data_IF_575218155686
#
_entry.id   IF_575218155686
#
_cell.length_a   1.000
_cell.length_b   1.000
_cell.length_c   1.000
_cell.angle_alpha   90.00
_cell.angle_beta   90.00
_cell.angle_gamma   90.00
#
_symmetry.space_group_name_H-M   'P 1'
#
loop_
_entity.id
_entity.type
_entity.pdbx_description
1 polymer ?
#
# COMPACT_ATOMS: atom_id res chain seq x y z
N UNK A 1 -5.98 19.18 6.29
CA UNK A 1 -7.11 18.12 6.73
C UNK A 1 -7.92 17.82 5.61
N UNK A 2 -8.50 16.45 5.03
CA UNK A 2 -9.56 16.73 4.27
C UNK A 2 -10.76 17.59 4.15
N UNK A 3 -11.09 18.49 3.89
CA UNK A 3 -12.61 19.35 3.77
C UNK A 3 -13.61 18.34 4.10
N UNK A 4 -14.24 17.08 3.69
CA UNK A 4 -14.86 16.44 4.37
C UNK A 4 -15.02 16.13 5.26
N UNK A 5 -13.72 16.28 6.25
CA UNK A 5 -13.87 15.61 7.80
C UNK A 5 -13.81 17.15 8.49
N UNK A 6 -13.90 18.25 8.20
CA UNK A 6 -13.53 20.00 9.11
C UNK A 6 -15.32 20.39 9.18
N UNK A 7 -16.40 19.64 8.88
CA UNK A 7 -17.47 20.66 9.14
C UNK A 7 -18.87 19.94 9.09
N UNK A 8 -19.79 20.71 9.49
CA UNK A 8 -21.37 19.63 9.41
C UNK A 8 -21.25 18.95 8.03
N UNK A 9 -22.47 17.96 8.02
CA UNK A 9 -22.71 17.92 6.49
C UNK A 9 -23.18 18.62 5.15
N UNK A 10 -23.94 19.68 5.81
CA UNK A 10 -24.66 20.93 5.03
C UNK A 10 -23.53 21.93 4.28
N UNK A 11 -22.78 21.98 5.57
CA UNK A 11 -21.24 23.17 4.82
C UNK A 11 -20.44 22.29 3.82
N UNK A 12 -20.39 21.23 3.49
CA UNK A 12 -19.16 20.58 2.87
C UNK A 12 -19.86 20.55 1.32
N UNK A 13 -21.24 20.58 1.13
CA UNK A 13 -21.55 20.87 -0.12
C UNK A 13 -21.75 22.31 -0.71
N UNK A 14 -21.65 23.52 0.15
CA UNK A 14 -21.86 24.70 -0.49
C UNK A 14 -20.37 25.23 -0.68
N UNK A 15 -19.47 24.50 -0.78
CA UNK A 15 -18.13 24.99 -1.24
C UNK A 15 -17.37 23.84 -2.65
N UNK A 16 -17.74 24.34 -3.40
CA UNK A 16 -17.29 24.48 -4.64
C UNK A 16 -15.66 24.41 -5.81
N UNK A 17 -14.94 23.61 -5.90
CA UNK A 17 -13.62 23.44 -6.56
C UNK A 17 -13.47 22.88 -8.26
N UNK A 18 -13.14 23.95 -8.84
CA UNK A 18 -13.05 23.75 -10.55
C UNK A 18 -12.16 22.46 -10.19
N UNK A 19 -12.25 22.03 -11.18
CA UNK A 19 -11.56 20.73 -11.51
C UNK A 19 -11.11 20.59 -13.24
N UNK A 20 -9.58 20.74 -13.47
CA UNK A 20 -9.43 20.55 -14.88
C UNK A 20 -9.45 19.23 -14.82
N UNK A 21 -10.44 18.36 -16.10
CA UNK A 21 -9.86 16.78 -16.55
C UNK A 21 -9.61 17.02 -17.90
N UNK A 22 -8.85 16.08 -18.24
CA UNK A 22 -8.33 15.96 -19.67
C UNK A 22 -9.45 15.75 -21.17
N UNK A 23 -9.10 16.21 -21.78
CA UNK A 23 -10.42 16.42 -22.70
C UNK A 23 -10.84 15.04 -23.20
N UNK A 24 -9.99 14.02 -22.95
CA UNK A 24 -10.24 12.28 -23.30
C UNK A 24 -11.24 11.66 -22.06
N UNK A 25 -10.67 12.17 -20.82
CA UNK A 25 -11.81 12.11 -20.19
C UNK A 25 -13.03 12.62 -19.90
N UNK A 26 -13.10 14.14 -20.00
CA UNK A 26 -13.97 14.82 -20.19
C UNK A 26 -15.12 14.83 -21.00
N UNK A 27 -14.93 14.48 -22.43
CA UNK A 27 -16.09 13.74 -23.58
C UNK A 27 -16.33 12.51 -22.71
N UNK A 28 -15.68 11.42 -22.49
CA UNK A 28 -16.50 10.37 -22.25
C UNK A 28 -17.24 10.88 -20.76
N UNK A 29 -17.00 11.43 -19.72
CA UNK A 29 -17.92 12.19 -18.42
C UNK A 29 -19.44 13.05 -19.07
N UNK A 30 -18.94 14.03 -19.70
CA UNK A 30 -20.25 14.55 -20.42
C UNK A 30 -20.90 13.44 -21.35
N UNK A 31 -20.76 12.87 -21.90
CA UNK A 31 -21.23 11.56 -23.28
C UNK A 31 -22.22 10.86 -21.63
N UNK A 32 -21.70 10.32 -20.71
CA UNK A 32 -21.95 9.83 -19.60
C UNK A 32 -23.19 11.08 -19.04
N UNK A 33 -22.99 11.58 -18.57
CA UNK A 33 -24.02 13.17 -18.02
C UNK A 33 -24.98 12.83 -18.55
N UNK A 34 -25.03 13.11 -19.93
CA UNK A 34 -26.47 13.49 -20.67
C UNK A 34 -26.95 12.61 -21.31
N UNK A 35 -26.52 11.09 -21.36
CA UNK A 35 -27.49 9.81 -20.74
C UNK A 35 -27.60 9.70 -19.55
N UNK A 36 -27.52 9.99 -18.46
CA UNK A 36 -27.99 10.06 -16.89
C UNK A 36 -28.97 11.06 -17.24
N UNK A 37 -29.04 12.59 -17.96
CA UNK A 37 -30.24 13.27 -17.95
C UNK A 37 -31.39 12.87 -18.49
N UNK A 38 -31.44 12.04 -20.01
CA UNK A 38 -31.84 11.57 -20.51
C UNK A 38 -32.63 10.89 -19.77
N UNK A 39 -31.91 9.48 -19.52
CA UNK A 39 -32.93 8.44 -18.35
C UNK A 39 -34.08 9.08 -17.33
N UNK A 40 -33.30 10.93 -16.75
CA UNK A 40 -34.46 11.34 -15.90
C UNK A 40 -35.62 11.97 -16.38
N UNK A 41 -35.10 12.19 -17.83
CA UNK A 41 -36.26 12.47 -18.53
C UNK A 41 -37.02 12.26 -18.72
N UNK A 42 -37.45 11.16 -19.60
CA UNK A 42 -38.33 10.15 -19.97
C UNK A 42 -38.68 9.80 -18.50
N UNK A 43 -38.91 9.78 -17.46
CA UNK A 43 -39.61 9.46 -16.14
C UNK A 43 -40.25 10.83 -15.21
N UNK A 44 -41.55 10.09 -15.64
CA UNK A 44 -42.20 10.78 -14.63
C UNK A 44 -42.54 10.84 -12.51
N UNK A 45 -41.46 9.55 -12.74
CA UNK A 45 -41.52 9.18 -11.37
C UNK A 45 -40.33 9.83 -10.23
N UNK A 46 -39.38 10.61 -11.38
CA UNK A 46 -38.15 11.39 -10.29
C UNK A 46 -38.34 13.34 -10.63
N UNK A 47 -38.67 12.81 -8.97
CA UNK A 47 -38.60 14.42 -7.78
C UNK A 47 -38.00 15.12 -8.31
N UNK A 48 -36.51 14.86 -8.38
CA UNK A 48 -35.60 15.54 -9.21
C UNK A 48 -35.33 15.92 -10.44
N UNK A 49 -35.13 17.44 -11.30
CA UNK A 49 -35.21 17.74 -12.67
C UNK A 49 -33.96 17.41 -13.11
N UNK A 50 -33.95 17.59 -14.88
CA UNK A 50 -32.89 16.77 -15.23
C UNK A 50 -31.57 17.56 -15.15
N UNK A 51 -31.49 18.85 -14.70
CA UNK A 51 -30.22 19.39 -14.69
C UNK A 51 -29.46 19.46 -13.22
N UNK A 52 -30.84 18.69 -12.38
CA UNK A 52 -30.19 18.30 -10.75
C UNK A 52 -29.95 16.68 -10.71
N UNK A 53 -29.95 16.28 -12.08
CA UNK A 53 -29.38 14.89 -11.46
C UNK A 53 -28.17 14.36 -11.67
N UNK A 54 -28.37 13.27 -10.11
CA UNK A 54 -26.55 13.31 -9.87
C UNK A 54 -25.71 12.18 -10.63
N UNK A 55 -24.89 12.73 -10.97
CA UNK A 55 -23.58 12.03 -12.00
C UNK A 55 -23.43 10.34 -11.60
N UNK A 56 -23.61 10.01 -10.76
CA UNK A 56 -23.61 8.40 -10.25
C UNK A 56 -25.29 8.12 -9.22
N UNK A 57 -26.01 8.19 -10.56
CA UNK A 57 -27.81 7.74 -9.87
C UNK A 57 -27.38 6.51 -9.23
N UNK A 58 -28.68 5.57 -8.31
CA UNK A 58 -28.39 4.61 -7.72
C UNK A 58 -29.47 3.82 -8.91
N UNK A 59 -28.92 2.60 -8.74
CA UNK A 59 -29.33 1.54 -9.88
C UNK A 59 -31.03 1.18 -9.78
N UNK A 60 -30.88 1.59 -7.66
CA UNK A 60 -32.78 0.71 -7.06
C UNK A 60 -33.13 1.64 -6.29
N UNK A 61 -34.06 1.60 -6.10
CA UNK A 61 -34.77 2.30 -5.22
C UNK A 61 -34.11 1.67 -4.00
N UNK A 62 -33.61 2.56 -2.84
CA UNK A 62 -33.22 2.52 -1.44
C UNK A 62 -34.34 2.59 -0.38
N UNK A 63 -34.91 1.86 0.53
CA UNK A 63 -35.79 2.02 1.53
C UNK A 63 -35.46 3.25 2.70
N UNK A 64 -33.94 3.76 2.71
CA UNK A 64 -33.38 4.64 3.50
C UNK A 64 -33.89 5.95 2.27
N UNK A 65 -35.11 6.72 3.17
CA UNK A 65 -34.89 8.54 2.45
C UNK A 65 -34.12 9.28 2.95
N UNK A 66 -33.36 10.05 1.37
CA UNK A 66 -32.61 10.66 2.34
C UNK A 66 -32.45 12.27 1.57
N UNK A 67 -33.14 13.31 2.64
CA UNK A 67 -33.85 14.21 2.14
C UNK A 67 -32.39 14.99 1.32
N UNK A 68 -33.65 15.74 0.25
CA UNK A 68 -32.55 16.64 -0.89
C UNK A 68 -31.11 15.66 -1.38
N UNK A 69 -31.28 14.53 -1.22
CA UNK A 69 -30.34 13.33 -2.03
C UNK A 69 -31.15 12.12 -2.43
N UNK A 70 -32.42 12.20 -2.62
CA UNK A 70 -32.89 11.45 -3.57
C UNK A 70 -32.33 10.99 -4.95
N UNK A 71 -32.35 9.45 -5.07
CA UNK A 71 -31.03 8.81 -6.57
C UNK A 71 -30.36 8.83 -6.44
N UNK A 72 -29.36 9.73 -5.36
CA UNK A 72 -27.56 9.85 -5.21
C UNK A 72 -27.55 8.09 -4.83
N UNK A 73 -26.28 7.77 -5.79
CA UNK A 73 -25.77 6.42 -4.60
C UNK A 73 -25.26 6.62 -2.99
N UNK A 74 -25.28 5.34 -2.87
CA UNK A 74 -24.42 5.47 -1.27
C UNK A 74 -22.97 5.17 -1.60
N UNK A 75 -22.21 5.85 -0.38
CA UNK A 75 -20.39 5.29 -0.71
C UNK A 75 -20.48 3.72 -0.89
N UNK A 76 -21.22 2.78 -0.26
CA UNK A 76 -21.10 1.50 0.16
C UNK A 76 -21.14 1.01 -1.80
N UNK A 77 -22.16 1.58 -2.25
CA UNK A 77 -22.68 1.33 -3.79
C UNK A 77 -21.33 1.66 -4.90
N UNK A 78 -21.01 2.69 -4.63
CA UNK A 78 -19.39 3.34 -5.45
C UNK A 78 -18.64 2.20 -5.15
N UNK A 79 -18.22 2.14 -3.72
CA UNK A 79 -17.54 1.36 -3.44
C UNK A 79 -17.45 -0.07 -3.57
N UNK A 80 -18.64 -0.46 -4.20
CA UNK A 80 -18.86 -1.99 -5.23
C UNK A 80 -18.72 -2.13 -6.15
N UNK A 81 -19.06 -0.47 -6.98
CA UNK A 81 -19.04 -0.67 -8.42
C UNK A 81 -17.50 -0.64 -8.51
N UNK A 82 -16.24 0.28 -7.88
CA UNK A 82 -15.11 -0.06 -8.31
C UNK A 82 -14.52 -1.18 -8.03
N UNK A 83 -14.76 -1.61 -6.97
CA UNK A 83 -14.28 -3.43 -6.79
C UNK A 83 -14.62 -3.96 -7.85
N UNK A 84 -15.89 -3.95 -8.44
CA UNK A 84 -16.00 -5.00 -9.57
C UNK A 84 -15.09 -4.71 -10.82
N UNK A 85 -15.15 -3.00 -11.24
CA UNK A 85 -14.14 -3.34 -12.47
C UNK A 85 -12.63 -3.57 -11.97
N UNK A 86 -12.28 -3.60 -10.78
CA UNK A 86 -10.93 -4.16 -10.43
C UNK A 86 -10.69 -5.71 -10.98
N UNK A 87 -11.46 -6.58 -10.09
CA UNK A 87 -11.74 -7.52 -9.99
C UNK A 87 -12.18 -8.11 -11.56
N UNK A 88 -13.16 -7.39 -12.54
CA UNK A 88 -13.34 -7.47 -13.86
C UNK A 88 -11.68 -7.93 -14.62
N UNK A 89 -10.96 -6.67 -14.06
CA UNK A 89 -9.68 -6.85 -14.87
C UNK A 89 -8.74 -7.33 -14.38
N UNK A 90 -9.46 -8.36 -13.45
CA UNK A 90 -8.38 -9.34 -12.60
C UNK A 90 -6.86 -8.31 -12.21
N UNK A 91 -6.98 -7.33 -11.63
CA UNK A 91 -5.85 -6.87 -10.63
C UNK A 91 -5.10 -7.45 -9.57
N UNK A 92 -4.05 -7.76 -9.80
CA UNK A 92 -3.45 -8.74 -8.61
C UNK A 92 -2.38 -7.23 -8.01
N UNK A 93 -2.30 -7.90 -6.16
CA UNK A 93 -1.42 -6.89 -5.96
C UNK A 93 -0.19 -7.72 -5.27
N UNK A 94 0.86 -7.62 -6.14
CA UNK A 94 2.45 -7.83 -5.99
C UNK A 94 2.93 -8.30 -4.90
N UNK A 95 3.07 -7.43 -3.69
CA UNK A 95 2.91 -8.31 -2.51
C UNK A 95 2.47 -9.17 -1.83
N UNK A 96 1.21 -9.39 -2.17
CA UNK A 96 0.50 -10.77 -1.92
C UNK A 96 -0.12 -11.34 -2.31
N UNK A 97 0.18 -11.55 -3.68
CA UNK A 97 -0.07 -12.16 -4.81
C UNK A 97 -2.09 -12.13 -4.94
N UNK A 98 -2.22 -12.13 -4.39
CA UNK A 98 -4.06 -12.19 -4.24
C UNK A 98 -4.82 -10.70 -5.23
N UNK A 99 -5.74 -10.86 -5.69
CA UNK A 99 -6.21 -9.83 -5.58
C UNK A 99 -6.63 -8.26 -4.76
N UNK A 100 -6.30 -7.39 -5.49
CA UNK A 100 -5.85 -6.33 -4.95
C UNK A 100 -6.96 -5.89 -4.00
N UNK A 101 -6.61 -5.73 -2.87
CA UNK A 101 -8.36 -4.76 -2.17
C UNK A 101 -8.25 -3.23 -2.41
N UNK A 102 -8.81 -2.88 -2.91
CA UNK A 102 -9.60 -1.61 -3.31
C UNK A 102 -10.56 -0.82 -2.37
N UNK A 103 -10.51 0.12 -2.25
CA UNK A 103 -10.73 1.28 -1.22
C UNK A 103 -10.77 3.01 -1.99
N UNK A 104 -11.20 3.72 -1.13
CA UNK A 104 -11.57 5.23 -1.52
C UNK A 104 -10.32 6.01 -1.36
N UNK A 105 -9.79 5.09 0.28
CA UNK A 105 -8.53 5.79 0.91
C UNK A 105 -7.78 5.26 0.08
N UNK A 106 -7.24 3.72 -0.26
CA UNK A 106 -6.44 3.39 -1.29
C UNK A 106 -6.12 4.47 -2.80
N UNK A 107 -7.11 4.64 -3.31
CA UNK A 107 -7.03 5.54 -4.26
C UNK A 107 -6.33 6.90 -4.59
N UNK A 108 -6.87 7.68 -3.30
CA UNK A 108 -6.48 8.81 -2.55
C UNK A 108 -4.81 8.50 -2.42
N UNK A 109 -4.89 7.55 -1.60
CA UNK A 109 -3.32 7.58 -1.15
C UNK A 109 -2.32 7.71 -2.58
N UNK A 110 -2.77 6.53 -3.65
CA UNK A 110 -2.16 6.74 -4.52
C UNK A 110 -1.86 7.76 -5.23
N UNK A 111 -2.93 8.04 -5.34
CA UNK A 111 -2.55 9.53 -5.89
C UNK A 111 -1.72 11.08 -5.68
N UNK A 112 -1.88 10.63 -4.21
CA UNK A 112 -1.05 11.81 -3.19
C UNK A 112 0.55 11.10 -3.35
N UNK A 113 0.81 10.07 -3.15
CA UNK A 113 1.88 9.24 -3.43
C UNK A 113 2.96 9.75 -4.65
N UNK A 114 1.88 9.20 -5.96
CA UNK A 114 2.39 9.43 -7.28
C UNK A 114 2.75 11.23 -7.54
N UNK A 115 1.66 12.16 -7.13
CA UNK A 115 2.17 13.33 -7.12
C UNK A 115 3.62 13.73 -5.91
N UNK A 116 3.68 13.27 -5.06
CA UNK A 116 4.95 13.37 -4.10
C UNK A 116 6.18 12.69 -4.68
N UNK A 117 6.25 12.00 -5.23
CA UNK A 117 7.16 10.91 -6.53
C UNK A 117 7.31 11.88 -7.42
N UNK A 118 6.61 13.15 -8.13
CA UNK A 118 6.76 13.66 -8.84
C UNK A 118 7.26 14.92 -8.80
N UNK A 119 7.70 15.03 -7.37
CA UNK A 119 8.27 16.19 -6.51
C UNK A 119 7.70 17.10 -6.39
N UNK A 120 5.92 17.41 -6.23
CA UNK A 120 5.04 18.05 -5.98
C UNK A 120 5.39 18.36 -4.41
N UNK A 121 5.13 19.68 -3.96
CA UNK A 121 5.16 20.21 -2.55
C UNK A 121 4.28 19.98 -1.75
N UNK A 122 4.04 19.99 -0.26
CA UNK A 122 2.96 19.58 0.32
C UNK A 122 1.79 20.39 -0.03
N UNK A 123 1.65 21.68 -0.19
CA UNK A 123 0.53 22.71 -0.70
C UNK A 123 -0.04 22.56 -2.17
N UNK A 124 0.88 22.18 -2.93
CA UNK A 124 -0.14 21.16 -4.12
C UNK A 124 -0.71 19.98 -4.00
N UNK A 125 -0.42 19.13 -3.19
CA UNK A 125 -0.89 17.76 -2.69
C UNK A 125 -1.74 18.06 -1.93
N UNK A 126 -1.98 19.31 -1.25
CA UNK A 126 -3.44 19.57 -0.16
C UNK A 126 -3.99 20.06 -1.09
N UNK A 127 -4.15 20.97 -2.37
CA UNK A 127 -4.67 21.26 -3.25
C UNK A 127 -5.50 19.89 -4.19
N UNK A 128 -4.82 19.07 -4.65
CA UNK A 128 -5.12 18.04 -5.65
C UNK A 128 -6.24 16.76 -4.28
N UNK A 129 -5.80 16.83 -3.30
CA UNK A 129 -6.10 16.18 -2.42
C UNK A 129 -7.61 16.70 -1.58
N UNK A 130 -8.12 18.42 -2.12
CA UNK A 130 -9.17 18.44 -1.27
C UNK A 130 -8.80 18.42 0.17
N UNK A 131 -7.72 19.41 0.72
CA UNK A 131 -7.39 19.70 1.68
C UNK A 131 -7.52 20.85 2.15
N UNK A 132 -7.68 21.46 3.31
CA UNK A 132 -8.23 23.14 3.59
C UNK A 132 -6.53 23.55 4.94
N UNK A 133 -6.12 22.72 4.67
CA UNK A 133 -4.21 22.56 5.87
C UNK A 133 -3.29 21.28 5.31
N UNK A 134 -2.31 21.37 5.64
CA UNK A 134 -1.25 20.53 5.33
C UNK A 134 -0.79 19.49 6.57
N UNK A 135 -1.35 19.49 7.36
CA UNK A 135 -1.06 18.85 8.53
C UNK A 135 -1.32 17.30 8.37
N UNK A 136 -2.21 16.95 7.73
CA UNK A 136 -2.41 15.39 6.99
C UNK A 136 -1.68 14.95 5.80
N UNK A 137 -0.92 15.92 4.87
CA UNK A 137 -0.25 15.59 4.02
C UNK A 137 1.34 14.98 4.43
N UNK A 138 1.76 15.27 5.00
CA UNK A 138 3.13 14.90 5.22
C UNK A 138 3.23 13.29 5.06
N UNK A 139 2.16 12.36 6.06
CA UNK A 139 1.71 11.38 5.55
C UNK A 139 1.79 10.84 4.03
N UNK A 140 1.78 11.20 2.96
CA UNK A 140 1.82 11.32 1.94
C UNK A 140 3.46 11.33 1.29
N UNK A 141 4.11 12.11 1.93
CA UNK A 141 5.61 12.63 1.33
C UNK A 141 6.65 11.90 2.05
N UNK A 142 5.88 11.75 3.40
CA UNK A 142 7.43 11.21 4.44
C UNK A 142 7.96 9.17 3.99
N UNK A 143 7.45 8.67 2.91
CA UNK A 143 7.31 7.80 2.36
C UNK A 143 7.67 7.88 0.30
N UNK A 144 8.52 8.53 0.21
CA UNK A 144 8.53 8.29 -1.18
C UNK A 144 9.66 7.28 -1.60
N UNK A 145 9.69 6.43 -2.55
CA UNK A 145 10.75 5.63 -2.25
C UNK A 145 12.20 6.04 -2.38
N UNK A 146 12.44 7.28 -3.13
CA UNK A 146 13.84 7.58 -2.87
C UNK A 146 14.41 7.93 -1.50
N UNK A 147 13.22 8.57 -0.07
CA UNK A 147 13.45 8.52 1.13
C UNK A 147 13.50 7.15 1.62
N UNK A 148 13.11 5.97 1.00
CA UNK A 148 13.18 4.59 1.13
C UNK A 148 14.39 4.26 1.25
N UNK A 149 14.74 4.37 -0.44
CA UNK A 149 16.13 3.96 -0.97
C UNK A 149 17.19 4.56 -0.30
N UNK A 150 17.35 5.71 0.74
CA UNK A 150 18.18 6.38 1.18
C UNK A 150 17.69 5.46 2.65
N UNK A 151 16.48 5.54 3.35
CA UNK A 151 16.70 5.20 4.57
C UNK A 151 17.38 3.43 4.73
N UNK A 152 17.16 2.32 3.46
CA UNK A 152 17.64 1.49 3.46
C UNK A 152 19.18 1.38 3.19
N UNK A 153 20.35 1.90 2.34
CA UNK A 153 20.90 2.36 2.04
C UNK A 153 21.77 2.47 3.27
N UNK A 154 21.41 3.90 4.17
CA UNK A 154 21.82 3.92 5.38
C UNK A 154 21.80 3.12 6.51
N UNK A 155 20.83 2.30 6.71
CA UNK A 155 20.60 1.40 7.70
C UNK A 155 21.24 -0.48 7.07
N UNK A 156 21.12 -0.33 5.76
CA UNK A 156 21.55 -1.91 5.48
C UNK A 156 22.51 -2.52 5.98
N UNK A 157 23.65 -1.54 6.26
CA UNK A 157 25.02 -2.05 6.39
C UNK A 157 24.70 -2.70 8.06
N UNK A 158 23.87 -1.77 9.01
CA UNK A 158 23.68 -2.42 10.21
C UNK A 158 22.62 -3.59 10.30
N UNK A 159 22.36 -3.63 9.62
CA UNK A 159 21.00 -4.62 9.34
C UNK A 159 21.56 -5.85 8.28
N UNK A 160 22.87 -5.97 7.68
CA UNK A 160 23.59 -6.81 6.90
C UNK A 160 23.74 -7.79 8.26
N UNK A 161 24.35 -7.88 9.79
CA UNK A 161 24.84 -9.15 10.29
C UNK A 161 23.02 -9.83 10.70
N UNK A 162 22.38 -9.01 11.06
CA UNK A 162 20.76 -9.59 11.21
C UNK A 162 20.50 -10.57 9.78
N UNK A 163 20.30 -9.74 8.80
CA UNK A 163 19.96 -10.53 7.51
C UNK A 163 20.78 -11.29 7.31
N UNK A 164 21.77 -11.86 7.61
CA UNK A 164 22.63 -12.88 7.34
C UNK A 164 22.52 -13.53 8.15
N UNK A 165 22.37 -13.51 9.23
CA UNK A 165 21.87 -14.57 10.76
C UNK A 165 20.96 -15.49 10.02
N UNK A 166 19.45 -14.23 9.70
CA UNK A 166 18.70 -14.42 8.73
C UNK A 166 18.56 -15.61 7.49
N UNK A 167 19.51 -14.82 7.06
CA UNK A 167 19.76 -15.89 5.42
C UNK A 167 20.45 -17.10 5.85
N UNK A 168 20.06 -17.64 6.97
CA UNK A 168 21.34 -19.07 7.48
C UNK A 168 22.47 -18.87 7.36
N UNK A 169 23.23 -17.78 7.33
CA UNK A 169 24.75 -17.13 6.92
C UNK A 169 25.13 -17.06 9.12
N UNK A 170 24.05 -17.33 9.67
CA UNK A 170 24.53 -17.10 11.12
C UNK A 170 23.03 -18.23 11.85
N UNK A 171 23.72 -18.98 12.79
CA UNK A 171 23.43 -20.55 12.54
C UNK A 171 23.94 -21.30 13.64
N UNK A 172 22.49 -21.69 13.99
CA UNK A 172 21.96 -21.55 15.72
C UNK A 172 22.16 -22.68 16.51
N UNK A 173 22.53 -23.57 15.52
CA UNK A 173 22.53 -24.86 16.26
C UNK A 173 23.45 -25.73 15.09
N UNK A 174 23.56 -27.27 15.29
CA UNK A 174 24.70 -27.81 14.93
C UNK A 174 24.12 -28.17 12.97
N UNK A 175 22.64 -29.05 13.49
CA UNK A 175 22.48 -29.40 11.92
C UNK A 175 22.53 -28.76 10.69
N UNK A 176 21.73 -27.43 10.83
CA UNK A 176 21.77 -26.41 10.05
C UNK A 176 23.05 -26.35 8.89
N UNK A 177 24.10 -26.60 9.35
CA UNK A 177 25.06 -27.03 9.01
C UNK A 177 24.81 -27.96 7.55
N UNK A 178 24.92 -27.50 6.53
CA UNK A 178 25.31 -29.12 5.64
C UNK A 178 25.79 -30.37 5.61
N UNK A 179 26.66 -29.99 7.02
CA UNK A 179 27.15 -31.53 7.40
C UNK A 179 26.46 -32.11 8.86
N UNK A 180 25.79 -31.48 9.19
CA UNK A 180 24.68 -31.62 10.14
C UNK A 180 25.25 -33.75 11.48
N UNK A 181 25.60 -34.44 10.09
CA UNK A 181 25.41 -36.00 11.03
C UNK A 181 26.93 -36.13 11.40
N UNK A 182 27.72 -35.48 11.19
CA UNK A 182 29.37 -34.98 11.33
C UNK A 182 29.59 -34.51 12.55
N UNK A 183 29.94 -35.55 13.62
CA UNK A 183 30.44 -34.85 15.21
C UNK A 183 31.24 -34.41 14.88
N UNK A 184 32.67 -34.28 13.90
CA UNK A 184 33.37 -33.16 13.66
C UNK A 184 33.15 -32.02 13.42
N UNK A 185 32.00 -31.93 13.35
CA UNK A 185 31.42 -30.40 12.24
C UNK A 185 30.82 -29.19 13.70
N UNK A 186 30.87 -29.66 14.90
CA UNK A 186 30.48 -29.59 16.15
C UNK A 186 31.25 -27.53 16.88
N UNK A 187 30.60 -26.95 16.79
CA UNK A 187 31.03 -25.42 17.44
C UNK A 187 30.86 -25.48 19.03
N UNK A 188 31.97 -25.55 20.09
CA UNK A 188 31.59 -25.54 21.20
C UNK A 188 32.69 -24.03 22.11
N UNK A 189 32.44 -23.36 22.42
CA UNK A 189 33.19 -22.47 23.36
C UNK A 189 32.82 -22.41 25.22
N UNK A 190 33.87 -23.03 25.86
CA UNK A 190 33.71 -23.35 26.88
C UNK A 190 33.99 -22.01 28.09
N UNK A 191 34.25 -20.40 27.04
CA UNK A 191 34.14 -19.18 28.22
C UNK A 191 32.74 -19.01 28.30
N UNK A 192 32.06 -19.35 27.10
CA UNK A 192 30.96 -18.48 27.17
C UNK A 192 29.72 -19.67 27.67
N UNK A 193 29.43 -21.11 27.42
CA UNK A 193 29.44 -22.07 28.15
C UNK A 193 30.47 -23.14 28.95
N UNK A 194 30.56 -22.95 30.42
CA UNK A 194 32.29 -23.69 30.92
C UNK A 194 31.61 -25.50 30.58
N UNK A 195 30.41 -26.07 30.21
CA UNK A 195 30.02 -27.17 30.35
C UNK A 195 30.40 -28.09 28.97
N UNK A 196 30.52 -27.22 28.35
CA UNK A 196 31.46 -27.52 26.51
C UNK A 196 30.33 -27.56 25.98
N UNK A 197 28.82 -26.89 25.77
CA UNK A 197 28.25 -26.80 24.96
C UNK A 197 28.31 -26.60 23.98
N UNK A 198 27.50 -26.81 22.66
CA UNK A 198 27.61 -26.43 20.92
C UNK A 198 26.71 -25.46 20.71
N UNK A 199 27.52 -24.44 20.30
CA UNK A 199 26.46 -22.71 19.83
C UNK A 199 26.60 -23.09 18.18
N UNK A 200 27.11 -23.66 17.51
CA UNK A 200 26.82 -23.87 16.34
C UNK A 200 27.63 -25.07 15.28
N UNK A 201 27.80 -24.77 13.92
CA UNK A 201 28.55 -26.25 12.86
C UNK A 201 29.27 -25.81 11.68
N UNK A 202 29.86 -26.85 11.16
CA UNK A 202 30.54 -26.79 10.02
C UNK A 202 29.78 -27.25 8.92
N UNK A 203 29.74 -26.27 7.31
CA UNK A 203 28.67 -26.62 6.86
C UNK A 203 29.42 -27.31 5.17
N UNK A 204 30.68 -28.05 5.57
CA UNK A 204 31.83 -28.47 4.22
C UNK A 204 32.04 -29.76 4.45
N UNK A 205 32.48 -30.72 3.63
CA UNK A 205 32.73 -32.16 3.97
C UNK A 205 34.01 -32.41 4.15
N UNK A 206 34.80 -32.58 5.26
CA UNK A 206 36.08 -32.96 6.12
C UNK A 206 36.16 -32.20 7.53
N UNK A 207 37.11 -32.75 8.29
CA UNK A 207 37.37 -32.58 9.62
C UNK A 207 37.36 -31.36 10.24
N UNK A 208 36.53 -30.63 11.42
CA UNK A 208 35.88 -29.60 11.68
C UNK A 208 37.04 -28.96 13.16
N UNK A 209 37.62 -27.99 13.28
CA UNK A 209 38.26 -27.43 14.30
C UNK A 209 37.34 -25.88 14.33
N UNK A 210 37.84 -25.78 15.97
CA UNK A 210 37.36 -24.20 16.18
C UNK A 210 36.62 -23.00 15.48
N UNK A 211 36.99 -22.85 14.36
CA UNK A 211 36.82 -21.83 12.95
C UNK A 211 35.97 -22.36 12.21
N UNK A 212 34.93 -23.59 12.14
CA UNK A 212 34.06 -24.01 11.02
C UNK A 212 32.77 -23.36 10.70
N UNK A 213 32.67 -22.87 9.90
CA UNK A 213 31.61 -21.72 9.36
C UNK A 213 30.40 -22.81 8.96
N UNK A 214 29.39 -22.20 9.68
CA UNK A 214 27.84 -22.62 9.10
C UNK A 214 27.98 -22.43 7.59
N UNK A 215 27.84 -23.45 6.88
CA UNK A 215 27.35 -23.08 5.43
C UNK A 215 26.50 -23.78 5.03
N UNK A 216 25.21 -23.42 4.69
CA UNK A 216 24.42 -24.12 3.31
C UNK A 216 25.64 -24.01 1.91
N UNK A 217 25.38 -25.19 1.16
CA UNK A 217 26.06 -24.67 -0.13
C UNK A 217 25.68 -23.53 -0.30
N UNK A 218 26.16 -23.12 -1.49
CA UNK A 218 26.74 -21.41 -1.94
C UNK A 218 26.06 -20.11 -1.65
N UNK A 219 24.81 -20.03 -1.12
CA UNK A 219 24.51 -18.63 -0.87
C UNK A 219 24.28 -18.26 1.10
N UNK A 220 25.47 -18.28 1.63
CA UNK A 220 25.59 -17.48 3.17
C UNK A 220 26.49 -16.73 2.98
N UNK A 221 26.60 -15.33 3.24
CA UNK A 221 27.48 -14.08 2.97
C UNK A 221 27.70 -13.35 4.20
N UNK A 222 28.15 -12.15 4.06
CA UNK A 222 28.76 -11.11 5.30
C UNK A 222 28.71 -9.93 4.33
N UNK A 223 28.34 -8.51 5.29
CA UNK A 223 29.08 -7.60 4.81
C UNK A 223 29.85 -6.75 6.28
N UNK A 224 31.18 -6.17 5.67
CA UNK A 224 31.38 -5.37 6.60
C UNK A 224 31.61 -3.57 6.82
N UNK A 225 31.67 -3.06 7.70
CA UNK A 225 31.22 -2.05 7.88
C UNK A 225 31.77 -0.32 7.07
N UNK A 226 30.71 0.26 6.95
CA UNK A 226 31.19 1.89 7.20
C UNK A 226 29.85 2.39 8.65
#
# INVERSE_FOLDING_TARGET
MPRVKQGRAEARREQFKERLITPSIGKMLIDYASSVRTRFGDGDEFTIGPSQAPLFPQKKTTKKVRPGFQQHTSPKEIGNRVRSVFEALRVYSERTGEHIKITSKRLRHTVATSAAREGHGELIIAELLDHSDTQNVGIYVKATPEIIERIDRAVALRMAPLAHAFAGAVIISESAATRGDDTTSRIVDPRFDETMKPMGNCGRDGPCGFMGHLRIKPDEVLFPED
#
